data_IF_903368199564
#
_entry.id   IF_903368199564
#
_cell.length_a   1.000
_cell.length_b   1.000
_cell.length_c   1.000
_cell.angle_alpha   90.00
_cell.angle_beta   90.00
_cell.angle_gamma   90.00
#
_symmetry.space_group_name_H-M   'P 1'
#
loop_
_entity.id
_entity.type
_entity.pdbx_description
1 polymer ?
#
# COMPACT_ATOMS: atom_id res chain seq x y z
N UNK A 1 -8.81 7.34 12.80
CA UNK A 1 -7.63 6.48 12.48
C UNK A 1 -7.89 6.24 11.20
N UNK A 2 -8.38 5.92 10.51
CA UNK A 2 -8.66 5.58 8.97
C UNK A 2 -8.88 6.93 7.92
N UNK A 3 -8.73 7.94 8.93
CA UNK A 3 -8.61 9.52 8.11
C UNK A 3 -7.22 10.05 7.94
N UNK A 4 -6.75 9.97 9.19
CA UNK A 4 -5.42 9.56 9.55
C UNK A 4 -4.35 9.26 8.22
N UNK A 5 -4.70 8.03 8.57
CA UNK A 5 -4.06 6.93 7.76
C UNK A 5 -4.34 7.20 6.23
N UNK A 6 -4.89 7.78 5.52
CA UNK A 6 -5.70 8.47 4.35
C UNK A 6 -4.37 9.45 4.10
N UNK A 7 -4.88 10.64 4.92
CA UNK A 7 -3.94 11.55 4.94
C UNK A 7 -2.46 11.54 4.73
N UNK A 8 -2.21 10.60 5.91
CA UNK A 8 -0.54 10.29 6.07
C UNK A 8 -0.26 9.22 4.32
N UNK A 9 -0.44 8.48 4.33
CA UNK A 9 -0.64 7.97 3.24
C UNK A 9 -0.62 8.81 1.98
N UNK A 10 -1.36 9.94 1.08
CA UNK A 10 -1.64 10.65 0.54
C UNK A 10 -0.32 11.48 0.43
N UNK A 11 -0.20 12.26 1.66
CA UNK A 11 0.97 13.06 1.82
C UNK A 11 2.51 12.35 1.66
N UNK A 12 2.24 11.55 2.04
CA UNK A 12 3.90 10.97 2.06
C UNK A 12 4.29 10.28 0.43
N UNK A 13 3.03 9.62 -0.17
CA UNK A 13 3.38 9.36 -1.59
C UNK A 13 3.79 10.64 -2.66
N UNK A 14 2.72 11.79 -2.25
CA UNK A 14 3.46 13.02 -3.06
C UNK A 14 4.51 13.55 -2.91
N UNK A 15 5.02 13.26 -1.58
CA UNK A 15 6.59 13.99 -1.01
C UNK A 15 7.49 12.87 -1.53
N UNK A 16 7.43 11.86 -1.72
CA UNK A 16 8.17 11.05 -2.31
C UNK A 16 8.15 11.04 -4.00
N UNK A 17 7.43 11.22 -4.59
CA UNK A 17 7.29 11.45 -5.46
C UNK A 17 7.86 12.80 -6.32
N UNK A 18 7.96 13.63 -5.30
CA UNK A 18 8.39 14.98 -5.35
C UNK A 18 10.31 15.22 -5.28
N UNK A 19 10.68 14.26 -4.16
CA UNK A 19 11.99 14.43 -4.25
C UNK A 19 12.52 13.13 -5.00
N UNK A 20 11.90 12.32 -5.56
CA UNK A 20 12.75 10.89 -6.35
C UNK A 20 11.38 11.12 -7.69
N UNK A 21 12.04 12.02 -8.56
CA UNK A 21 11.43 12.25 -9.78
C UNK A 21 11.25 11.22 -11.16
N UNK A 22 12.27 10.18 -10.89
CA UNK A 22 12.25 8.56 -11.05
C UNK A 22 11.63 7.90 -10.93
N UNK A 23 11.19 7.76 -9.28
CA UNK A 23 9.85 6.56 -9.19
C UNK A 23 8.85 7.24 -10.16
N UNK A 24 8.37 8.08 -11.10
CA UNK A 24 7.13 8.39 -11.79
C UNK A 24 7.69 7.66 -13.22
N UNK A 25 9.26 7.48 -13.64
CA UNK A 25 9.36 6.96 -15.03
C UNK A 25 8.55 5.28 -14.79
N UNK A 26 9.16 4.67 -14.02
CA UNK A 26 8.71 3.00 -13.82
C UNK A 26 7.50 2.76 -12.91
N UNK A 27 6.21 2.53 -12.96
CA UNK A 27 5.24 1.93 -12.25
C UNK A 27 5.75 0.72 -11.86
N UNK A 28 6.31 0.11 -10.60
CA UNK A 28 6.79 -0.38 -9.84
C UNK A 28 5.84 -1.22 -9.03
N UNK A 29 4.28 -0.16 -8.87
CA UNK A 29 3.65 -0.89 -8.30
C UNK A 29 2.22 -0.54 -9.29
N UNK A 30 1.87 -0.55 -10.47
CA UNK A 30 0.41 -0.43 -10.83
C UNK A 30 0.00 0.83 -10.72
N UNK A 31 0.78 1.69 -10.68
CA UNK A 31 0.14 3.28 -10.52
C UNK A 31 -0.51 3.40 -9.40
N UNK A 32 -0.11 2.50 -8.16
CA UNK A 32 -0.38 2.80 -6.68
C UNK A 32 0.93 2.83 -6.00
N UNK A 33 1.28 4.03 -5.13
CA UNK A 33 2.86 3.91 -4.06
C UNK A 33 2.28 3.31 -3.06
N UNK A 34 1.05 2.78 -2.33
CA UNK A 34 0.64 2.58 -1.30
C UNK A 34 0.09 1.49 -1.59
N UNK A 35 -0.09 0.30 -0.72
CA UNK A 35 -1.14 -1.17 -0.85
C UNK A 35 -2.61 -0.15 -0.43
N UNK A 36 -4.11 -0.79 -0.44
CA UNK A 36 -4.88 -0.19 -0.50
C UNK A 36 -4.98 -0.36 1.32
N UNK A 37 -4.66 -1.24 1.48
CA UNK A 37 -4.95 -1.75 3.06
C UNK A 37 -3.99 -0.78 4.35
N UNK A 38 -3.95 -0.96 5.29
CA UNK A 38 -3.70 0.27 6.63
C UNK A 38 -3.62 -1.71 7.93
N UNK A 39 -2.59 -1.36 8.74
CA UNK A 39 -2.24 -2.32 10.18
C UNK A 39 -2.53 -1.07 10.81
N UNK A 40 -3.06 -1.33 11.96
CA UNK A 40 -2.67 -0.22 12.83
C UNK A 40 -3.16 -1.42 14.67
N UNK A 41 -2.13 -0.96 15.22
CA UNK A 41 -1.97 -1.64 16.49
C UNK A 41 -2.17 -0.93 17.57
N UNK A 42 -2.33 -0.75 19.19
CA UNK A 42 -2.41 0.11 20.15
C UNK A 42 -1.20 -0.42 21.33
N UNK A 43 -1.18 -1.70 21.35
CA UNK A 43 -0.45 -2.69 22.12
C UNK A 43 0.09 -3.84 21.08
N UNK A 44 1.40 -3.96 20.82
CA UNK A 44 1.98 -4.83 20.54
C UNK A 44 1.55 -5.32 19.01
N UNK A 45 2.54 -5.00 18.03
CA UNK A 45 2.95 -5.52 16.90
C UNK A 45 3.70 -6.43 16.70
N UNK A 46 3.34 -7.43 16.38
CA UNK A 46 5.28 -8.27 16.52
C UNK A 46 5.07 -8.77 14.79
N UNK A 47 6.25 -9.19 14.68
CA UNK A 47 6.81 -9.30 13.44
C UNK A 47 5.72 -10.70 12.71
N UNK A 48 5.46 -11.59 13.05
CA UNK A 48 4.75 -13.03 12.85
C UNK A 48 3.41 -12.27 12.26
N UNK A 49 3.02 -11.39 12.95
CA UNK A 49 1.50 -10.73 12.74
C UNK A 49 1.49 -9.59 11.64
N UNK A 50 2.84 -8.92 11.58
CA UNK A 50 3.21 -8.18 10.20
C UNK A 50 3.35 -9.00 8.90
N UNK A 51 4.03 -10.20 9.65
CA UNK A 51 4.08 -10.84 8.29
C UNK A 51 3.21 -11.48 7.73
N UNK A 52 1.96 -12.02 8.25
CA UNK A 52 0.88 -12.41 8.05
C UNK A 52 -0.17 -11.26 7.54
N UNK A 53 0.29 -10.37 7.78
CA UNK A 53 -0.60 -9.01 7.25
C UNK A 53 -0.12 -8.73 5.98
N UNK A 54 1.22 -8.57 5.56
CA UNK A 54 1.64 -8.40 4.65
C UNK A 54 1.11 -9.72 3.50
N UNK A 55 1.28 -10.92 3.74
CA UNK A 55 1.09 -11.80 2.69
C UNK A 55 -0.50 -11.40 2.64
N UNK A 56 -1.56 -11.75 3.65
CA UNK A 56 -2.78 -11.78 3.11
C UNK A 56 -3.14 -10.41 2.32
N UNK A 57 -2.54 -9.27 2.50
CA UNK A 57 -2.45 -7.83 1.54
C UNK A 57 -2.21 -8.37 0.12
N UNK A 58 -1.05 -8.55 -0.12
CA UNK A 58 -0.64 -9.25 -1.11
C UNK A 58 -1.53 -10.17 -1.88
N UNK A 59 -2.20 -11.02 -1.58
CA UNK A 59 -2.97 -11.84 -1.88
C UNK A 59 -4.51 -11.64 -2.45
N UNK A 60 -4.80 -10.67 -1.38
CA UNK A 60 -6.10 -9.91 -1.80
C UNK A 60 -6.08 -8.83 -2.74
N UNK A 61 -5.01 -8.22 -3.27
CA UNK A 61 -4.43 -7.40 -4.65
C UNK A 61 -4.56 -7.78 -5.37
N UNK A 62 -4.18 -9.13 -5.40
CA UNK A 62 -3.55 -10.58 -6.62
C UNK A 62 -5.02 -10.90 -6.82
N UNK A 63 -5.67 -10.79 -6.33
CA UNK A 63 -7.27 -11.47 -6.98
C UNK A 63 -8.11 -10.41 -7.44
N UNK A 64 -8.02 -8.88 -6.74
CA UNK A 64 -8.50 -7.96 -7.11
C UNK A 64 -7.89 -7.27 -8.63
N UNK A 65 -6.67 -7.52 -8.69
CA UNK A 65 -5.90 -7.21 -10.09
C UNK A 65 -6.83 -8.48 -11.22
N UNK A 66 -6.80 -9.41 -10.87
CA UNK A 66 -7.22 -10.67 -11.82
C UNK A 66 -8.77 -10.35 -12.33
N UNK A 67 -9.25 -10.17 -11.17
CA UNK A 67 -10.98 -9.31 -11.34
C UNK A 67 -11.05 -7.88 -12.09
N UNK A 68 -10.12 -7.03 -11.70
CA UNK A 68 -9.98 -5.89 -12.61
C UNK A 68 -9.88 -6.02 -14.08
N UNK A 69 -8.81 -7.11 -14.56
CA UNK A 69 -8.69 -7.36 -16.08
C UNK A 69 -10.13 -7.58 -17.04
N UNK A 70 -10.38 -6.52 -17.94
CA UNK A 70 -11.63 -7.13 -18.78
C UNK A 70 -11.17 -8.09 -19.66
N UNK A 71 -11.42 -9.00 -20.10
CA UNK A 71 -12.09 -10.00 -21.70
C UNK A 71 -11.16 -9.55 -22.59
#
# INVERSE_FOLDING_TARGET
MSEMMGILKGVTAIDVFKQMSGLRKKPHWGNHFWSRGYCVTTIGMDEKKIRRFVRYQEQYEKVEEERAQPL
#
